data_IF_759603805081
#
_entry.id   IF_759603805081
#
_cell.length_a   1.000
_cell.length_b   1.000
_cell.length_c   1.000
_cell.angle_alpha   90.00
_cell.angle_beta   90.00
_cell.angle_gamma   90.00
#
_symmetry.space_group_name_H-M   'P 1'
#
loop_
_entity.id
_entity.type
_entity.pdbx_description
1 polymer ?
#
# COMPACT_ATOMS: atom_id res chain seq x y z
N UNK A 1 -17.43 4.19 7.54
CA UNK A 1 -16.58 2.31 7.55
C UNK A 1 -15.89 2.94 8.80
N UNK A 2 -15.41 1.96 9.57
CA UNK A 2 -14.90 1.73 11.05
C UNK A 2 -13.44 1.50 10.42
N UNK A 3 -12.73 2.30 11.19
CA UNK A 3 -11.19 2.11 10.89
C UNK A 3 -10.61 1.10 12.82
N UNK A 4 -9.95 0.55 12.87
CA UNK A 4 -9.38 -0.01 14.00
C UNK A 4 -8.01 -0.42 14.23
N UNK A 5 -7.11 -0.13 14.53
CA UNK A 5 -6.09 -0.79 14.49
C UNK A 5 -5.40 -0.80 15.87
N UNK A 6 -3.85 -1.82 16.00
CA UNK A 6 -3.61 -2.38 16.75
C UNK A 6 -1.85 -2.60 16.89
N UNK A 7 -1.69 -2.68 18.17
CA UNK A 7 0.49 -2.82 17.69
C UNK A 7 0.47 -3.97 18.34
N UNK A 8 1.44 -4.53 17.65
CA UNK A 8 1.99 -5.75 17.34
C UNK A 8 3.41 -5.68 17.11
N UNK A 9 4.17 -7.27 17.70
CA UNK A 9 5.71 -7.24 17.98
C UNK A 9 5.59 -8.36 16.41
N UNK A 10 6.20 -7.96 15.65
CA UNK A 10 6.70 -8.57 14.81
C UNK A 10 8.40 -8.93 14.06
N UNK A 11 9.03 -9.54 14.69
CA UNK A 11 10.27 -10.06 14.45
C UNK A 11 11.03 -8.70 15.51
N UNK A 12 11.87 -8.31 15.32
CA UNK A 12 12.54 -7.24 16.44
C UNK A 12 12.06 -6.54 16.73
N UNK A 13 10.83 -5.84 15.59
CA UNK A 13 9.90 -4.23 15.38
C UNK A 13 8.81 -4.29 15.81
N UNK A 14 8.07 -3.12 16.49
CA UNK A 14 6.55 -2.86 16.73
C UNK A 14 6.05 -2.17 14.98
N UNK A 15 4.79 -3.06 15.25
CA UNK A 15 3.93 -2.36 13.89
C UNK A 15 3.09 -2.05 14.21
N UNK A 16 1.89 -1.85 13.23
CA UNK A 16 0.44 -1.43 13.21
C UNK A 16 -0.25 -1.88 12.75
N UNK A 17 -0.90 -2.94 12.96
CA UNK A 17 -1.75 -3.78 11.97
C UNK A 17 -3.40 -2.95 12.20
N UNK A 18 -4.07 -2.75 10.81
CA UNK A 18 -4.89 -1.93 10.67
C UNK A 18 -6.13 -2.66 10.17
N UNK A 19 -6.98 -2.33 10.03
CA UNK A 19 -9.17 -3.17 9.66
C UNK A 19 -9.11 -2.03 9.37
N UNK A 20 -10.10 -1.89 8.07
CA UNK A 20 -11.33 -1.37 7.70
C UNK A 20 -12.42 -1.96 7.83
N UNK A 21 -13.64 -1.50 8.05
CA UNK A 21 -15.12 -2.35 7.81
C UNK A 21 -15.55 -1.97 7.89
N UNK A 22 -17.05 -2.03 6.48
CA UNK A 22 -17.86 -1.80 6.55
C UNK A 22 -18.71 -3.07 6.65
N UNK A 23 -20.03 -2.63 7.29
CA UNK A 23 -20.84 -4.00 7.51
C UNK A 23 -20.08 -5.15 8.30
N UNK A 24 -20.44 -6.23 7.46
CA UNK A 24 -19.86 -7.59 8.03
C UNK A 24 -18.54 -7.70 7.50
N UNK A 25 -18.00 -7.17 6.17
CA UNK A 25 -17.10 -6.99 5.72
C UNK A 25 -16.08 -6.54 6.53
N UNK A 26 -14.81 -6.99 6.34
CA UNK A 26 -13.29 -6.31 6.64
C UNK A 26 -12.02 -6.55 5.62
N UNK A 27 -11.25 -5.55 5.81
CA UNK A 27 -10.23 -5.74 4.22
C UNK A 27 -8.97 -5.43 5.99
N UNK A 28 -7.95 -5.75 5.70
CA UNK A 28 -6.91 -5.65 6.43
C UNK A 28 -5.15 -5.24 6.27
N UNK A 29 -4.32 -4.77 6.54
CA UNK A 29 -2.85 -4.16 6.09
C UNK A 29 -2.22 -3.87 7.36
N UNK A 30 -0.84 -4.10 7.01
CA UNK A 30 0.23 -3.60 8.14
C UNK A 30 1.43 -2.60 7.63
N UNK A 31 1.21 -1.80 8.52
CA UNK A 31 2.25 -0.75 8.30
C UNK A 31 3.87 -1.19 9.04
N UNK A 32 4.74 -0.97 8.38
CA UNK A 32 5.68 -1.77 9.42
C UNK A 32 6.84 -0.53 9.35
N UNK A 33 6.68 0.32 10.33
CA UNK A 33 7.82 1.16 10.55
C UNK A 33 9.30 1.02 10.40
N UNK A 34 9.99 1.68 9.47
CA UNK A 34 11.13 1.77 9.15
C UNK A 34 12.07 2.48 9.98
N UNK A 35 13.00 1.72 10.92
CA UNK A 35 13.53 2.94 11.88
C UNK A 35 14.95 3.77 11.72
N UNK A 36 15.24 3.19 10.54
CA UNK A 36 16.60 3.27 10.03
C UNK A 36 15.98 4.86 9.28
N UNK A 37 14.87 5.08 8.92
CA UNK A 37 14.30 7.11 8.28
C UNK A 37 14.08 7.39 9.79
N UNK A 38 14.03 6.86 10.76
CA UNK A 38 13.57 7.59 12.05
C UNK A 38 11.89 7.73 12.14
N UNK A 39 10.87 6.76 11.70
CA UNK A 39 9.72 6.57 11.68
C UNK A 39 9.18 5.47 12.79
N UNK A 40 8.29 5.95 13.72
CA UNK A 40 7.83 5.31 14.76
C UNK A 40 5.98 4.86 14.57
N UNK A 41 5.44 3.98 15.36
CA UNK A 41 4.53 3.57 15.37
C UNK A 41 3.28 4.94 16.03
N UNK A 42 4.18 5.76 16.44
CA UNK A 42 3.29 6.74 17.23
C UNK A 42 2.79 7.53 15.93
N UNK A 43 3.77 8.04 15.28
CA UNK A 43 3.12 8.64 13.81
C UNK A 43 2.07 8.52 13.13
N UNK A 44 2.28 6.84 13.01
CA UNK A 44 1.17 6.55 11.89
C UNK A 44 0.12 6.68 12.82
N UNK A 45 0.11 6.03 13.87
CA UNK A 45 -1.72 6.70 14.93
C UNK A 45 -1.89 7.59 14.61
N UNK A 46 -1.11 8.39 15.12
CA UNK A 46 -1.35 9.83 15.17
C UNK A 46 -2.20 10.51 13.66
N UNK A 47 -1.57 9.70 11.98
CA UNK A 47 -2.23 9.90 11.34
C UNK A 47 -3.49 9.12 10.96
N UNK A 48 -3.53 7.77 11.75
CA UNK A 48 -4.60 7.45 11.52
C UNK A 48 -5.96 7.68 11.97
N UNK A 49 -5.63 8.51 13.19
CA UNK A 49 -6.38 9.50 14.10
C UNK A 49 -7.13 10.54 13.08
N UNK A 50 -6.22 11.34 12.72
CA UNK A 50 -6.59 12.18 11.78
C UNK A 50 -7.91 11.95 10.35
N UNK A 51 -7.21 10.94 10.09
CA UNK A 51 -7.86 10.52 8.84
C UNK A 51 -9.48 9.47 9.41
N UNK A 52 -9.89 9.34 10.58
CA UNK A 52 -10.73 8.59 11.06
C UNK A 52 -12.19 9.34 11.19
N UNK A 53 -12.10 10.52 11.30
CA UNK A 53 -13.04 11.34 10.93
C UNK A 53 -14.10 11.20 9.36
N UNK A 54 -13.03 11.35 8.15
CA UNK A 54 -13.43 10.85 7.02
C UNK A 54 -13.76 9.53 6.56
N UNK A 55 -12.72 8.53 7.32
CA UNK A 55 -12.96 6.88 7.02
C UNK A 55 -14.48 6.95 7.39
N UNK A 56 -14.91 7.33 8.50
CA UNK A 56 -16.37 7.17 9.41
C UNK A 56 -17.73 7.60 8.67
N UNK A 57 -17.61 8.54 7.29
CA UNK A 57 -18.50 8.37 6.78
C UNK A 57 -18.03 8.27 5.10
N UNK A 58 -16.98 7.49 4.78
CA UNK A 58 -16.57 6.94 3.44
C UNK A 58 -17.75 5.36 3.91
N UNK A 59 -17.30 5.22 2.41
CA UNK A 59 -17.82 3.66 1.58
C UNK A 59 -16.90 3.21 0.90
N UNK A 60 -16.71 1.62 1.03
CA UNK A 60 -15.58 1.23 0.39
C UNK A 60 -15.84 0.98 -1.60
N UNK A 61 -16.89 1.70 -1.51
CA UNK A 61 -17.19 2.03 -3.67
C UNK A 61 -16.41 3.54 -3.66
N UNK A 62 -16.13 4.27 -2.98
CA UNK A 62 -15.35 4.97 -3.09
C UNK A 62 -14.17 5.25 -3.44
N UNK A 63 -13.46 3.83 -3.47
CA UNK A 63 -11.86 3.54 -3.56
C UNK A 63 -11.18 4.22 -3.98
N UNK A 64 -11.69 4.71 -5.58
CA UNK A 64 -10.98 5.46 -6.71
C UNK A 64 -10.66 7.12 -6.02
N UNK A 65 -11.60 7.59 -4.89
CA UNK A 65 -11.58 9.25 -4.94
C UNK A 65 -11.45 9.50 -3.41
N UNK A 66 -11.21 8.18 -2.29
CA UNK A 66 -11.00 8.52 -0.86
C UNK A 66 -9.37 9.16 -0.49
N UNK A 67 -8.38 8.27 -1.21
CA UNK A 67 -7.30 8.36 -0.80
C UNK A 67 -6.75 10.37 -1.04
N UNK A 68 -7.36 10.19 -2.18
CA UNK A 68 -6.94 12.19 -2.71
C UNK A 68 -7.52 13.02 -1.89
N UNK A 69 -8.93 12.93 -1.25
CA UNK A 69 -9.23 13.09 0.06
C UNK A 69 -8.55 13.37 1.03
N UNK A 70 -7.87 11.93 1.52
CA UNK A 70 -7.15 11.83 2.64
C UNK A 70 -5.78 12.94 2.52
N UNK A 71 -5.31 12.51 1.19
CA UNK A 71 -4.27 12.98 0.94
C UNK A 71 -4.53 14.69 1.34
N UNK A 72 -5.65 15.26 0.98
CA UNK A 72 -5.58 16.76 0.72
C UNK A 72 -5.23 17.36 2.47
N UNK A 73 -6.63 16.55 2.88
CA UNK A 73 -7.01 16.68 4.44
C UNK A 73 -5.74 16.76 4.82
N UNK A 74 -4.73 15.85 5.33
CA UNK A 74 -3.92 15.71 5.89
C UNK A 74 -2.58 15.18 4.94
N UNK A 75 -1.77 15.88 4.37
CA UNK A 75 -1.03 15.42 3.14
C UNK A 75 0.78 14.88 4.21
N UNK A 76 1.56 14.21 3.23
CA UNK A 76 2.73 13.91 3.65
C UNK A 76 2.83 12.38 4.19
N UNK A 77 1.55 11.35 4.17
CA UNK A 77 1.50 10.44 4.76
C UNK A 77 1.77 9.00 3.89
N UNK A 78 2.63 9.21 2.42
CA UNK A 78 2.43 8.09 2.02
C UNK A 78 2.22 6.49 2.17
N UNK A 79 2.89 5.80 3.52
CA UNK A 79 3.26 4.97 3.89
C UNK A 79 1.58 4.66 4.96
N UNK A 80 0.98 5.65 4.96
CA UNK A 80 -0.41 5.24 5.86
C UNK A 80 -1.28 4.94 4.95
N UNK A 81 -1.36 5.77 3.67
CA UNK A 81 -2.67 5.99 2.93
C UNK A 81 -2.21 4.44 1.82
N UNK A 82 -0.89 4.52 1.66
CA UNK A 82 -0.60 2.55 0.96
C UNK A 82 -0.81 1.55 1.77
N UNK A 83 -0.91 1.79 3.28
CA UNK A 83 -1.88 0.67 4.09
C UNK A 83 -3.12 0.79 3.69
N UNK A 84 -3.83 2.32 3.99
CA UNK A 84 -5.18 2.33 4.19
C UNK A 84 -5.61 1.34 2.55
N UNK A 85 -5.17 1.68 1.72
CA UNK A 85 -5.08 1.50 0.41
C UNK A 85 -5.13 -0.18 0.03
N UNK A 86 -4.37 -1.01 0.77
CA UNK A 86 -4.16 -2.31 1.16
C UNK A 86 -5.61 -3.13 1.30
N UNK A 87 -5.85 -2.60 2.87
CA UNK A 87 -6.91 -2.77 3.70
C UNK A 87 -8.36 -2.92 2.76
N UNK A 88 -8.50 -1.23 2.19
CA UNK A 88 -9.63 -1.09 1.59
C UNK A 88 -9.70 -1.26 -0.39
N UNK A 89 -9.17 -2.34 -0.78
CA UNK A 89 -8.82 -3.01 -1.92
C UNK A 89 -9.27 -4.68 -1.02
N UNK A 90 -9.21 -4.54 -0.39
CA UNK A 90 -9.50 -6.10 0.06
C UNK A 90 -10.94 -5.90 0.72
N UNK A 91 -11.19 -4.97 1.33
CA UNK A 91 -12.70 -4.91 1.99
C UNK A 91 -13.37 -4.81 1.05
N UNK A 92 -13.12 -3.63 -0.36
CA UNK A 92 -13.84 -3.85 -1.66
C UNK A 92 -14.36 -5.28 -2.51
N UNK A 93 -12.88 -5.79 -2.80
CA UNK A 93 -13.03 -7.21 -2.80
C UNK A 93 -13.57 -8.33 -2.32
N UNK A 94 -14.05 -8.47 -1.03
CA UNK A 94 -14.67 -8.99 -0.26
C UNK A 94 -16.17 -8.75 -0.33
N UNK A 95 -16.44 -7.62 -0.38
CA UNK A 95 -17.46 -6.82 -0.38
C UNK A 95 -18.69 -6.92 -1.24
N UNK A 96 -17.42 -6.91 -2.30
CA UNK A 96 -18.73 -6.93 -4.23
C UNK A 96 -18.09 -7.81 -4.80
N UNK A 97 -17.53 -9.02 -4.23
CA UNK A 97 -16.71 -10.40 -4.58
C UNK A 97 -16.38 -10.22 -6.46
N UNK A 98 -15.35 -9.13 -6.15
CA UNK A 98 -14.61 -8.70 -7.54
C UNK A 98 -13.08 -9.11 -6.94
N UNK A 99 -12.70 -10.21 -7.80
CA UNK A 99 -11.28 -10.25 -7.39
C UNK A 99 -10.22 -9.24 -8.05
N UNK A 100 -9.49 -8.94 -7.14
CA UNK A 100 -8.30 -7.67 -7.30
C UNK A 100 -7.59 -7.89 -8.63
N UNK A 101 -7.23 -9.23 -9.10
CA UNK A 101 -6.63 -9.54 -10.46
C UNK A 101 -7.33 -9.01 -11.00
N UNK A 102 -9.01 -9.07 -11.57
CA UNK A 102 -9.72 -8.96 -12.50
C UNK A 102 -9.66 -7.27 -12.29
N UNK A 103 -9.72 -6.76 -11.40
CA UNK A 103 -9.81 -5.09 -10.90
C UNK A 103 -8.34 -4.82 -11.96
N UNK A 104 -7.41 -4.90 -12.05
CA UNK A 104 -6.65 -4.53 -12.55
C UNK A 104 -5.68 -5.12 -13.95
N UNK A 105 -5.60 -4.64 -15.09
CA UNK A 105 -5.18 -5.42 -16.36
C UNK A 105 -3.87 -5.90 -16.30
N UNK A 106 -3.60 -6.87 -14.93
CA UNK A 106 -2.52 -7.67 -15.11
C UNK A 106 -1.98 -7.79 -16.08
N UNK A 107 -1.01 -7.71 -16.94
CA UNK A 107 0.13 -8.41 -17.64
C UNK A 107 0.84 -9.74 -17.38
N UNK A 108 0.69 -11.09 -18.36
CA UNK A 108 0.85 -12.54 -18.25
C UNK A 108 2.49 -12.35 -17.96
N UNK A 109 3.04 -11.95 -17.54
CA UNK A 109 4.53 -11.90 -17.14
C UNK A 109 5.22 -11.97 -16.09
N UNK A 110 6.25 -12.33 -15.49
CA UNK A 110 6.96 -13.02 -14.51
C UNK A 110 7.98 -12.07 -14.22
N UNK A 111 8.00 -10.64 -13.12
CA UNK A 111 8.84 -9.96 -13.38
C UNK A 111 10.66 -10.16 -12.59
N UNK A 112 11.16 -9.82 -13.52
CA UNK A 112 12.92 -10.40 -12.99
C UNK A 112 12.95 -9.88 -11.59
N UNK A 113 13.52 -10.59 -10.47
CA UNK A 113 14.09 -10.43 -9.48
C UNK A 113 15.73 -10.09 -9.89
N UNK A 114 16.57 -8.94 -9.59
CA UNK A 114 17.63 -7.86 -9.67
C UNK A 114 18.33 -8.03 -8.44
N UNK A 115 19.55 -8.27 -8.80
CA UNK A 115 20.19 -7.47 -7.06
C UNK A 115 20.62 -6.45 -7.11
N UNK A 116 21.20 -5.44 -8.07
CA UNK A 116 21.37 -4.08 -7.76
C UNK A 116 21.17 -3.35 -9.08
N UNK A 117 20.06 -2.37 -9.16
CA UNK A 117 20.18 -1.34 -10.61
C UNK A 117 21.33 -0.53 -10.69
N UNK A 118 21.84 -0.66 -11.62
CA UNK A 118 22.97 0.41 -12.34
C UNK A 118 22.17 1.45 -12.70
N UNK A 119 21.74 2.34 -12.25
CA UNK A 119 20.99 3.75 -13.16
C UNK A 119 20.07 3.65 -13.02
N UNK A 120 19.42 3.10 -12.89
CA UNK A 120 17.30 3.02 -13.48
C UNK A 120 16.58 3.69 -11.47
N UNK A 121 15.52 4.28 -12.29
CA UNK A 121 14.59 4.61 -10.85
C UNK A 121 13.98 3.78 -10.45
N UNK A 122 14.29 3.63 -8.92
CA UNK A 122 14.14 2.83 -7.95
C UNK A 122 13.10 3.29 -7.07
N UNK A 123 12.02 2.50 -6.80
CA UNK A 123 10.68 3.10 -5.92
C UNK A 123 10.58 2.36 -4.64
N UNK A 124 10.17 2.70 -3.57
CA UNK A 124 9.08 2.06 -2.69
C UNK A 124 8.00 1.81 -2.67
N UNK A 125 7.34 1.46 -2.90
CA UNK A 125 5.67 1.79 -3.13
C UNK A 125 4.77 2.37 -2.02
N UNK A 126 5.26 2.06 -0.82
CA UNK A 126 5.18 2.01 0.14
C UNK A 126 5.47 4.00 0.56
N UNK A 127 6.40 4.52 -0.51
CA UNK A 127 6.64 6.08 -0.45
C UNK A 127 6.60 6.68 -1.17
N UNK A 128 5.77 6.82 -1.88
CA UNK A 128 4.19 6.91 -3.45
C UNK A 128 3.34 7.35 -2.38
N UNK A 129 2.68 6.52 -1.98
CA UNK A 129 1.32 6.56 -1.40
C UNK A 129 0.13 5.70 -1.71
N UNK A 130 -0.88 5.88 -1.61
CA UNK A 130 -1.48 4.41 -2.32
C UNK A 130 -1.63 4.14 -3.52
N UNK A 131 -2.06 2.58 -3.55
CA UNK A 131 -1.69 1.49 -4.89
C UNK A 131 -1.83 2.40 -5.80
N UNK A 132 -3.45 2.81 -5.98
CA UNK A 132 -3.39 2.91 -7.42
C UNK A 132 -2.84 4.59 -7.30
N UNK A 133 -2.26 5.19 -6.90
CA UNK A 133 -1.30 6.21 -7.43
C UNK A 133 0.53 5.07 -7.53
N UNK A 134 0.66 4.34 -7.37
CA UNK A 134 1.83 3.45 -7.63
C UNK A 134 1.17 3.22 -8.88
N UNK A 135 0.48 2.56 -8.94
CA UNK A 135 0.65 2.30 -10.48
C UNK A 135 0.28 2.87 -11.41
N UNK A 136 -0.29 4.51 -11.56
CA UNK A 136 -0.23 5.47 -12.56
C UNK A 136 0.90 6.26 -12.48
N UNK A 137 1.84 6.12 -11.40
CA UNK A 137 2.86 6.57 -11.53
C UNK A 137 4.04 5.46 -12.47
N UNK A 138 4.13 4.42 -12.39
CA UNK A 138 4.70 3.37 -13.25
C UNK A 138 3.95 3.62 -14.89
N UNK A 139 2.72 3.69 -14.66
CA UNK A 139 2.47 4.06 -15.96
C UNK A 139 2.60 5.36 -16.74
N UNK A 140 2.69 6.25 -16.09
CA UNK A 140 3.26 7.46 -16.59
C UNK A 140 4.72 7.54 -16.81
N UNK A 141 5.54 6.70 -16.06
CA UNK A 141 6.74 6.55 -16.68
C UNK A 141 7.36 5.86 -17.31
N UNK A 142 6.71 4.78 -17.80
CA UNK A 142 7.03 3.96 -18.74
C UNK A 142 6.34 4.86 -20.03
N UNK A 143 5.19 5.55 -20.24
CA UNK A 143 4.91 6.63 -21.25
C UNK A 143 6.03 7.29 -21.18
N UNK A 144 7.11 7.67 -20.94
CA UNK A 144 8.10 8.39 -21.26
C UNK A 144 9.46 8.07 -21.56
N UNK A 145 9.25 6.16 -21.29
CA UNK A 145 10.13 5.14 -22.14
C UNK A 145 11.44 5.17 -20.57
N UNK A 146 10.92 5.54 -19.44
CA UNK A 146 11.93 5.62 -18.40
C UNK A 146 10.94 4.08 -18.12
N UNK A 147 12.57 3.35 -17.03
CA UNK A 147 12.45 1.71 -16.44
C UNK A 147 11.85 1.73 -15.20
N UNK A 148 10.65 1.29 -14.56
CA UNK A 148 10.87 1.36 -13.01
C UNK A 148 11.14 -0.16 -12.47
N UNK A 149 12.30 0.27 -11.39
CA UNK A 149 11.90 -1.10 -10.36
C UNK A 149 11.30 -0.83 -9.32
N UNK A 150 10.94 -1.85 -8.58
CA UNK A 150 10.00 -1.90 -7.17
C UNK A 150 12.01 -2.42 -6.17
N UNK A 151 11.48 -1.62 -5.49
CA UNK A 151 12.12 -2.12 -4.02
C UNK A 151 11.27 -2.61 -3.36
N UNK A 152 11.09 -4.20 -3.29
CA UNK A 152 9.90 -4.75 -2.84
C UNK A 152 10.38 -5.23 -0.84
N UNK A 153 9.62 -5.52 0.12
CA UNK A 153 9.85 -5.68 1.17
C UNK A 153 9.00 -6.78 1.49
N UNK A 154 8.63 -7.50 2.36
CA UNK A 154 7.96 -8.87 2.91
C UNK A 154 6.85 -8.52 3.73
N UNK A 155 5.92 -8.06 4.13
CA UNK A 155 5.09 -7.69 5.19
C UNK A 155 4.14 -8.68 6.01
N UNK A 156 3.77 -8.67 7.34
CA UNK A 156 3.68 -9.42 8.08
C UNK A 156 2.14 -10.24 7.86
N UNK A 157 1.47 -9.66 6.95
CA UNK A 157 -0.20 -9.76 6.77
C UNK A 157 -0.12 -9.85 5.00
N UNK A 158 -0.58 -11.20 4.45
CA UNK A 158 -0.84 -11.62 3.12
C UNK A 158 -1.65 -10.47 2.73
N UNK A 159 -2.50 -10.09 2.53
CA UNK A 159 -3.17 -9.02 1.73
C UNK A 159 -2.18 -7.89 1.06
N UNK A 160 -1.20 -7.15 2.14
CA UNK A 160 -0.42 -6.34 1.74
C UNK A 160 0.87 -7.14 0.73
N UNK A 161 1.23 -8.18 1.60
CA UNK A 161 1.98 -8.91 -0.02
C UNK A 161 1.80 -9.57 -1.47
N UNK A 162 0.22 -9.61 -0.94
CA UNK A 162 -0.39 -9.69 -2.45
C UNK A 162 -0.25 -8.69 -2.87
N UNK A 163 -0.72 -7.44 -2.56
CA UNK A 163 -1.25 -5.82 -3.54
C UNK A 163 0.06 -5.96 -4.12
N UNK A 164 2.00 -6.15 -2.71
CA UNK A 164 2.89 -5.95 -3.56
C UNK A 164 3.37 -6.74 -4.86
N UNK A 165 2.68 -8.34 -4.53
CA UNK A 165 3.19 -8.95 -5.85
C UNK A 165 2.72 -8.38 -6.89
N UNK A 166 1.14 -7.92 -7.05
CA UNK A 166 0.38 -7.31 -7.81
C UNK A 166 1.58 -6.24 -8.74
N UNK A 167 2.04 -5.40 -7.84
CA UNK A 167 2.86 -4.16 -8.02
C UNK A 167 4.19 -4.54 -8.97
N UNK A 168 5.03 -5.75 -8.16
CA UNK A 168 6.06 -6.56 -8.80
C UNK A 168 5.23 -6.65 -10.56
N UNK A 169 4.24 -7.21 -10.90
CA UNK A 169 3.97 -7.87 -12.32
C UNK A 169 3.94 -6.29 -13.00
N UNK A 170 3.43 -5.19 -12.43
CA UNK A 170 3.70 -4.03 -13.12
C UNK A 170 4.99 -2.89 -13.31
N UNK A 171 6.11 -3.39 -12.76
CA UNK A 171 7.09 -3.01 -13.06
C UNK A 171 8.12 -3.69 -13.85
N UNK A 172 9.51 -3.17 -14.32
CA UNK A 172 10.61 -3.43 -15.22
C UNK A 172 11.12 -4.27 -14.84
N UNK A 173 10.90 -4.53 -12.83
CA UNK A 173 11.74 -5.76 -12.31
C UNK A 173 11.66 -5.41 -10.83
N UNK A 174 12.08 -5.87 -9.97
CA UNK A 174 11.99 -5.73 -8.72
C UNK A 174 13.30 -6.31 -7.78
N UNK A 175 13.50 -5.79 -7.19
CA UNK A 175 14.63 -5.63 -5.70
C UNK A 175 14.07 -5.98 -4.54
N UNK A 176 14.44 -7.62 -3.58
CA UNK A 176 14.08 -7.63 -2.45
C UNK A 176 14.90 -7.35 -1.59
N UNK A 177 14.49 -6.35 -0.34
CA UNK A 177 15.07 -5.67 0.85
C UNK A 177 14.57 -5.99 2.03
N UNK A 178 15.42 -6.63 2.90
CA UNK A 178 14.83 -6.50 4.39
C UNK A 178 14.53 -5.03 5.05
N UNK A 179 13.72 -5.38 6.03
CA UNK A 179 13.25 -4.10 6.72
C UNK A 179 14.57 -3.48 7.66
N UNK A 180 14.64 -2.26 7.43
CA UNK A 180 15.49 -1.97 8.32
C UNK A 180 15.36 -1.35 9.38
#
# INVERSE_FOLDING_TARGET
MILTYHLEKWRDREIVKLELMEDEFKGGSTIVPERSLGEHYKIFVAVLEEYEGILKEAKSSQIFGLFERLEAHFPEHPKVLFSLSCAMLELFSRRYGVKLKEMFDLPDFEPEKLDFPSGDFLIFPEMIGHVLRVMGFMSAMRSFGERVYLVVREYPDSNTNFIVDLLKKLSDGFIEEEWR
#
